data_IF_225139219853
#
_entry.id   IF_225139219853
#
_cell.length_a   1.000
_cell.length_b   1.000
_cell.length_c   1.000
_cell.angle_alpha   90.00
_cell.angle_beta   90.00
_cell.angle_gamma   90.00
#
_symmetry.space_group_name_H-M   'P 1'
#
loop_
_entity.id
_entity.type
_entity.pdbx_description
1 polymer ?
#
# COMPACT_ATOMS: atom_id res chain seq x y z
N UNK A 1 -35.50 20.15 16.06
CA UNK A 1 -34.31 20.19 16.29
C UNK A 1 -33.51 21.27 17.38
N UNK A 2 -32.58 20.84 18.21
CA UNK A 2 -32.13 21.32 19.43
C UNK A 2 -30.84 22.08 18.69
N UNK A 3 -30.17 23.01 19.11
CA UNK A 3 -28.90 23.44 18.97
C UNK A 3 -28.29 23.06 19.94
N UNK A 4 -27.35 22.09 19.59
CA UNK A 4 -26.20 21.80 20.37
C UNK A 4 -25.30 22.58 20.50
N UNK A 5 -25.01 23.62 22.09
CA UNK A 5 -24.26 24.61 22.29
C UNK A 5 -22.47 23.80 22.68
N UNK A 6 -21.77 23.79 21.55
CA UNK A 6 -20.64 23.89 21.49
C UNK A 6 -19.30 24.68 22.49
N UNK A 7 -19.98 25.25 23.08
CA UNK A 7 -19.70 26.36 23.87
C UNK A 7 -18.96 25.50 25.10
N UNK A 8 -18.68 24.14 25.48
CA UNK A 8 -18.03 23.57 26.42
C UNK A 8 -16.84 22.76 26.18
N UNK A 9 -16.17 22.98 24.95
CA UNK A 9 -14.71 22.34 24.54
C UNK A 9 -13.43 23.43 25.76
N UNK A 10 -13.59 22.24 26.73
CA UNK A 10 -12.77 22.80 28.17
C UNK A 10 -11.69 23.06 26.92
N UNK A 11 -10.73 24.27 27.22
CA UNK A 11 -9.65 24.85 26.94
C UNK A 11 -8.01 23.43 27.68
N UNK A 12 -7.40 23.37 27.27
CA UNK A 12 -6.53 22.13 27.87
C UNK A 12 -5.61 23.17 29.16
N UNK A 13 -5.88 22.42 29.71
CA UNK A 13 -5.02 22.74 30.91
C UNK A 13 -3.34 22.55 30.55
N UNK A 14 -3.15 23.64 30.54
CA UNK A 14 -1.63 24.20 30.33
C UNK A 14 -0.62 22.76 31.44
N UNK A 15 -0.20 21.93 30.78
CA UNK A 15 1.01 20.75 31.18
C UNK A 15 1.80 21.44 32.65
N UNK A 16 1.40 21.23 33.53
CA UNK A 16 2.25 21.73 34.83
C UNK A 16 3.81 21.32 34.80
N UNK A 17 4.64 22.05 34.03
CA UNK A 17 5.79 21.72 34.37
C UNK A 17 6.86 21.89 35.23
N UNK A 18 6.93 20.42 35.51
CA UNK A 18 7.71 20.30 37.31
C UNK A 18 8.97 21.04 36.81
N UNK A 19 9.54 21.34 37.71
CA UNK A 19 10.94 22.37 37.79
C UNK A 19 12.08 20.49 38.02
N UNK A 20 12.37 20.82 36.70
CA UNK A 20 13.57 19.68 36.50
C UNK A 20 14.31 19.70 37.93
N UNK A 21 14.88 19.25 38.83
CA UNK A 21 15.40 19.31 39.79
C UNK A 21 16.79 19.56 39.43
N UNK A 22 17.73 20.50 39.76
CA UNK A 22 19.38 20.84 39.60
C UNK A 22 19.75 19.46 40.50
N UNK A 23 20.35 18.55 39.95
CA UNK A 23 21.10 17.56 40.52
C UNK A 23 21.07 15.88 40.27
N UNK A 24 20.43 15.54 38.94
CA UNK A 24 20.68 14.50 38.28
C UNK A 24 22.21 14.03 37.98
N UNK A 25 22.73 12.90 38.08
CA UNK A 25 23.82 12.44 38.04
C UNK A 25 23.88 12.55 36.64
N UNK A 26 25.05 12.30 35.93
CA UNK A 26 24.91 12.03 34.51
C UNK A 26 24.71 10.36 34.25
N UNK A 27 23.75 10.60 33.78
CA UNK A 27 23.40 8.83 33.36
C UNK A 27 24.43 8.36 31.90
N UNK A 28 25.66 7.85 32.67
CA UNK A 28 26.53 6.83 31.64
C UNK A 28 25.73 6.06 30.81
N UNK A 29 25.83 6.84 29.63
CA UNK A 29 25.21 6.20 28.68
C UNK A 29 25.62 4.42 28.75
N UNK A 30 25.14 3.75 28.95
CA UNK A 30 25.85 2.06 29.03
C UNK A 30 25.99 1.54 27.28
N UNK A 31 26.92 1.87 27.03
CA UNK A 31 27.66 2.06 25.87
C UNK A 31 27.99 0.23 25.51
N UNK A 32 27.50 -0.31 26.55
CA UNK A 32 27.53 -1.77 25.96
C UNK A 32 26.21 -2.66 25.49
N UNK A 33 25.24 -1.89 25.05
CA UNK A 33 24.33 -2.07 24.39
C UNK A 33 24.91 -2.56 22.78
N UNK A 34 25.29 -4.01 22.92
CA UNK A 34 25.43 -4.75 21.59
C UNK A 34 24.23 -5.19 21.05
N UNK A 35 24.54 -4.18 19.82
CA UNK A 35 23.76 -4.11 19.14
C UNK A 35 23.46 -5.56 18.08
N UNK A 36 23.00 -6.52 17.82
CA UNK A 36 22.92 -7.76 17.31
C UNK A 36 23.66 -7.12 16.34
N UNK A 37 24.41 -8.27 15.90
CA UNK A 37 25.50 -8.09 14.88
C UNK A 37 24.89 -8.55 13.76
N UNK A 38 24.98 -7.28 12.30
CA UNK A 38 23.74 -7.07 11.79
C UNK A 38 23.90 -9.11 11.05
N UNK A 39 22.45 -8.98 10.52
CA UNK A 39 22.12 -10.82 9.98
C UNK A 39 23.15 -10.76 9.39
N UNK A 40 24.50 -11.93 9.30
CA UNK A 40 25.09 -11.88 8.30
C UNK A 40 24.72 -11.91 6.86
N UNK A 41 25.28 -11.90 5.79
CA UNK A 41 24.95 -11.62 4.53
C UNK A 41 24.03 -13.21 4.00
N UNK A 42 24.86 -14.14 4.90
CA UNK A 42 24.34 -15.59 4.26
C UNK A 42 22.73 -16.19 5.61
N UNK A 43 22.43 -15.42 6.44
CA UNK A 43 21.41 -15.54 6.69
C UNK A 43 20.42 -14.89 6.10
N UNK A 44 20.79 -13.96 5.39
CA UNK A 44 19.89 -12.82 4.63
C UNK A 44 19.72 -13.96 3.74
N UNK A 45 20.71 -14.43 2.81
CA UNK A 45 20.91 -15.03 1.76
C UNK A 45 19.77 -16.47 1.69
N UNK A 46 20.06 -17.55 3.08
CA UNK A 46 18.95 -18.59 3.28
C UNK A 46 17.32 -17.72 3.36
N UNK A 47 17.65 -17.23 3.83
CA UNK A 47 15.74 -16.75 4.09
C UNK A 47 15.56 -15.93 2.73
N UNK A 48 16.15 -15.80 1.92
CA UNK A 48 15.69 -15.59 0.40
C UNK A 48 15.33 -16.63 -0.47
N UNK A 49 16.57 -17.38 -0.22
CA UNK A 49 16.42 -18.85 -0.92
C UNK A 49 15.23 -19.77 -0.59
N UNK A 50 14.73 -19.58 1.04
CA UNK A 50 13.74 -20.65 1.27
C UNK A 50 12.80 -19.87 0.77
N UNK A 51 12.41 -19.30 -0.06
CA UNK A 51 11.23 -18.51 -0.11
C UNK A 51 10.61 -18.13 -1.95
N UNK A 52 11.07 -18.78 -2.28
CA UNK A 52 10.19 -19.33 -3.74
C UNK A 52 8.99 -20.55 -3.67
N UNK A 53 7.96 -20.17 -2.92
CA UNK A 53 7.05 -21.52 -2.50
C UNK A 53 6.46 -21.98 -3.60
N UNK A 54 6.78 -21.64 -4.93
CA UNK A 54 5.98 -22.38 -6.28
C UNK A 54 6.92 -22.52 -7.45
N UNK A 55 7.92 -23.49 -7.22
CA UNK A 55 8.76 -23.61 -8.87
C UNK A 55 7.97 -23.32 -10.35
N UNK A 56 6.64 -23.67 -10.32
CA UNK A 56 5.63 -23.16 -11.48
C UNK A 56 5.66 -22.00 -11.85
N UNK A 57 5.44 -21.20 -11.24
CA UNK A 57 5.23 -19.69 -11.46
C UNK A 57 5.90 -19.56 -13.05
N UNK A 58 6.94 -19.69 -13.09
CA UNK A 58 7.38 -19.34 -14.67
C UNK A 58 6.73 -20.30 -15.48
N UNK A 59 6.80 -21.48 -15.08
CA UNK A 59 5.60 -22.48 -16.19
C UNK A 59 4.29 -21.61 -16.29
N UNK A 60 3.12 -21.22 -15.62
CA UNK A 60 2.12 -20.07 -15.39
C UNK A 60 1.98 -19.11 -16.60
N UNK A 61 3.78 -18.47 -16.39
CA UNK A 61 4.01 -17.52 -17.15
C UNK A 61 3.93 -17.70 -18.68
N UNK A 62 4.56 -18.74 -19.10
CA UNK A 62 5.17 -18.76 -20.14
C UNK A 62 3.58 -19.77 -21.28
N UNK A 63 2.56 -20.31 -20.17
CA UNK A 63 0.98 -20.28 -20.72
C UNK A 63 0.02 -19.11 -21.63
N UNK A 64 0.99 -17.80 -20.79
CA UNK A 64 0.66 -16.50 -21.76
C UNK A 64 1.47 -16.29 -22.48
N UNK A 65 2.25 -16.88 -22.70
CA UNK A 65 3.38 -16.63 -24.21
C UNK A 65 2.99 -17.52 -25.24
N UNK A 66 2.71 -18.58 -25.02
CA UNK A 66 1.84 -19.58 -26.12
C UNK A 66 0.81 -19.61 -26.45
N UNK A 67 -0.49 -18.68 -25.40
CA UNK A 67 -2.13 -17.87 -25.57
C UNK A 67 -1.13 -16.69 -26.58
N UNK A 68 -0.03 -15.98 -26.43
CA UNK A 68 0.48 -15.07 -27.47
C UNK A 68 0.19 -15.90 -28.53
N UNK A 69 1.07 -16.86 -28.72
CA UNK A 69 1.56 -17.36 -30.34
C UNK A 69 0.56 -18.01 -31.08
N UNK A 70 -0.39 -18.51 -30.00
CA UNK A 70 -1.31 -19.32 -30.78
C UNK A 70 -2.86 -17.91 -31.15
N UNK A 71 -2.90 -17.02 -30.69
CA UNK A 71 -3.55 -15.73 -30.91
C UNK A 71 -3.07 -15.27 -32.06
N UNK A 72 -1.83 -15.38 -32.47
CA UNK A 72 -1.01 -14.92 -33.34
C UNK A 72 -1.53 -15.43 -34.70
N UNK A 73 -1.13 -17.25 -34.60
CA UNK A 73 -1.70 -18.03 -35.66
C UNK A 73 -2.88 -17.71 -35.75
N UNK A 74 -4.13 -17.77 -34.78
CA UNK A 74 -5.39 -17.31 -34.97
C UNK A 74 -5.87 -15.99 -36.05
N UNK A 75 -5.12 -15.31 -35.46
CA UNK A 75 -5.02 -13.88 -36.98
C UNK A 75 -5.00 -14.16 -37.70
N UNK A 76 -3.52 -14.89 -38.45
CA UNK A 76 -3.24 -15.27 -39.66
C UNK A 76 -4.66 -16.00 -40.51
N UNK A 77 -5.33 -16.47 -39.64
CA UNK A 77 -6.41 -17.60 -40.60
C UNK A 77 -7.77 -16.67 -40.61
N UNK A 78 -7.85 -15.90 -39.46
CA UNK A 78 -9.01 -14.98 -39.11
C UNK A 78 -8.79 -13.41 -39.19
N UNK A 79 -8.52 -12.90 -40.13
CA UNK A 79 -8.45 -11.14 -40.31
C UNK A 79 -9.72 -10.55 -39.53
N UNK A 80 -9.35 -9.85 -39.17
CA UNK A 80 -10.50 -8.88 -37.95
C UNK A 80 -11.06 -8.14 -39.37
N UNK A 81 -12.79 -8.49 -39.03
CA UNK A 81 -13.33 -7.33 -39.83
C UNK A 81 -13.65 -5.88 -39.26
N UNK A 82 -13.70 -6.13 -37.84
CA UNK A 82 -14.23 -4.89 -37.13
C UNK A 82 -12.85 -3.87 -36.47
N UNK A 83 -13.39 -2.73 -36.58
CA UNK A 83 -11.69 -1.66 -35.64
C UNK A 83 -11.41 -2.11 -33.92
N UNK A 84 -10.61 -2.25 -33.78
CA UNK A 84 -9.87 -2.67 -32.62
C UNK A 84 -10.17 -1.11 -31.88
N UNK A 85 -10.90 -2.18 -30.57
CA UNK A 85 -11.52 -1.46 -29.70
C UNK A 85 -10.37 -1.20 -28.96
N UNK A 86 -9.87 -1.64 -28.74
CA UNK A 86 -8.07 -0.85 -28.18
C UNK A 86 -7.07 -0.77 -29.03
N UNK A 87 -6.66 0.35 -28.62
CA UNK A 87 -5.06 0.68 -29.77
C UNK A 87 -3.68 0.32 -28.96
N UNK A 88 -3.89 -0.57 -27.83
CA UNK A 88 -3.38 -1.65 -27.87
C UNK A 88 -2.66 -2.46 -28.99
N UNK A 89 -0.90 -3.12 -29.52
CA UNK A 89 -0.73 -4.29 -29.76
C UNK A 89 -0.96 -5.35 -29.12
N UNK A 90 -1.43 -6.55 -30.15
CA UNK A 90 -1.12 -7.94 -29.07
C UNK A 90 -0.38 -7.88 -27.75
N UNK A 91 0.90 -8.17 -28.62
CA UNK A 91 1.90 -8.22 -27.89
C UNK A 91 1.92 -7.38 -26.08
N UNK A 92 1.07 -6.28 -26.45
CA UNK A 92 1.38 -5.31 -24.93
C UNK A 92 0.62 -5.47 -24.28
N UNK A 93 -0.65 -6.00 -24.70
CA UNK A 93 -2.09 -6.32 -23.65
C UNK A 93 -1.66 -7.82 -23.20
N UNK A 94 -0.94 -8.44 -23.74
CA UNK A 94 -0.31 -10.05 -23.39
C UNK A 94 1.27 -9.93 -22.29
N UNK A 95 1.69 -8.69 -22.44
CA UNK A 95 2.90 -8.06 -21.89
C UNK A 95 2.25 -7.57 -20.45
N UNK A 96 1.17 -6.88 -20.49
CA UNK A 96 0.72 -6.25 -19.57
C UNK A 96 0.04 -7.15 -18.32
N UNK A 97 -0.54 -8.09 -18.85
CA UNK A 97 -1.34 -9.48 -18.06
C UNK A 97 0.09 -10.37 -17.42
N UNK A 98 1.09 -10.70 -18.17
CA UNK A 98 2.34 -11.06 -17.63
C UNK A 98 2.77 -10.46 -16.72
N UNK A 99 3.12 -9.30 -16.72
CA UNK A 99 3.08 -8.03 -15.83
C UNK A 99 2.66 -8.14 -14.09
N UNK A 100 1.12 -8.15 -14.63
CA UNK A 100 0.15 -8.08 -13.58
C UNK A 100 0.13 -9.52 -12.90
N UNK A 101 0.65 -10.54 -13.92
CA UNK A 101 0.48 -11.81 -12.88
C UNK A 101 1.85 -11.78 -12.25
N UNK A 102 2.51 -11.59 -12.78
CA UNK A 102 4.64 -11.56 -12.00
C UNK A 102 4.55 -11.08 -10.55
N UNK A 103 3.74 -9.44 -11.11
CA UNK A 103 3.73 -8.36 -9.64
C UNK A 103 2.95 -9.22 -8.70
N UNK A 104 1.89 -9.85 -9.26
CA UNK A 104 0.79 -10.45 -8.35
C UNK A 104 1.72 -11.84 -7.15
N UNK A 105 2.16 -12.62 -8.12
CA UNK A 105 2.70 -13.52 -7.58
C UNK A 105 4.01 -13.32 -6.26
N UNK A 106 4.81 -11.79 -6.58
CA UNK A 106 5.85 -11.01 -5.87
C UNK A 106 4.88 -11.13 -4.90
N UNK A 107 3.60 -9.79 -4.94
CA UNK A 107 3.18 -9.70 -3.98
C UNK A 107 2.66 -11.11 -2.91
N UNK A 108 1.78 -11.96 -3.46
CA UNK A 108 1.55 -13.31 -2.37
C UNK A 108 2.32 -13.29 -1.60
N UNK A 109 3.88 -14.02 -2.57
CA UNK A 109 4.89 -13.94 -1.37
C UNK A 109 5.21 -12.98 -0.14
N UNK A 110 5.53 -11.75 -0.03
CA UNK A 110 5.61 -10.57 0.26
C UNK A 110 4.20 -10.67 1.30
N UNK A 111 3.34 -10.59 1.20
CA UNK A 111 2.03 -10.90 1.93
C UNK A 111 2.11 -12.08 2.80
N UNK A 112 2.54 -13.20 2.37
CA UNK A 112 2.64 -14.76 3.07
C UNK A 112 3.64 -14.33 4.22
N UNK A 113 5.03 -13.71 4.03
CA UNK A 113 6.04 -13.61 4.71
C UNK A 113 5.49 -12.31 5.96
N UNK A 114 4.75 -11.12 5.57
CA UNK A 114 4.14 -10.36 6.71
C UNK A 114 3.31 -11.44 7.60
N UNK A 115 2.32 -12.32 6.87
CA UNK A 115 1.22 -13.30 7.49
C UNK A 115 1.98 -13.66 8.33
N UNK A 116 3.27 -14.12 8.11
CA UNK A 116 3.62 -15.45 8.83
C UNK A 116 4.76 -15.05 9.94
N UNK A 117 5.03 -13.70 10.02
CA UNK A 117 5.79 -13.18 11.00
C UNK A 117 4.88 -12.45 12.01
N UNK A 118 5.40 -12.72 13.22
CA UNK A 118 4.08 -12.26 13.98
C UNK A 118 4.35 -10.77 14.25
N UNK A 119 5.43 -10.70 14.28
CA UNK A 119 5.66 -8.95 14.59
C UNK A 119 5.37 -7.87 13.34
N UNK A 120 5.35 -8.42 12.30
CA UNK A 120 4.77 -7.50 10.78
C UNK A 120 3.29 -7.15 11.00
N UNK A 121 2.96 -8.70 11.75
CA UNK A 121 1.41 -8.67 11.82
C UNK A 121 0.83 -7.78 12.93
N UNK A 122 1.56 -7.76 13.83
CA UNK A 122 1.26 -6.48 14.88
C UNK A 122 1.26 -5.16 14.14
N UNK A 123 2.14 -4.93 13.55
CA UNK A 123 2.31 -3.69 12.65
C UNK A 123 1.40 -3.37 11.74
N UNK A 124 1.06 -4.28 10.96
CA UNK A 124 -0.45 -4.04 9.89
C UNK A 124 -1.51 -4.48 10.97
N UNK A 125 -1.71 -4.91 12.19
CA UNK A 125 -2.67 -4.68 12.76
C UNK A 125 -3.05 -3.10 13.55
N UNK A 126 -1.82 -2.85 13.78
CA UNK A 126 -1.82 -1.09 14.37
C UNK A 126 -2.44 0.42 13.26
N UNK A 127 -1.78 -0.76 12.26
CA UNK A 127 -2.20 -0.05 10.99
C UNK A 127 -3.86 0.39 10.37
N UNK A 128 -4.45 -0.82 10.59
CA UNK A 128 -6.07 -0.96 10.58
C UNK A 128 -6.46 -0.44 11.83
N UNK A 129 -6.06 -0.65 12.95
CA UNK A 129 -6.82 0.11 14.12
C UNK A 129 -6.68 1.73 14.10
N UNK A 130 -5.35 2.09 13.83
CA UNK A 130 -5.19 3.35 13.62
C UNK A 130 -6.18 4.19 12.59
N UNK A 131 -6.09 3.55 11.24
CA UNK A 131 -7.38 3.94 10.44
C UNK A 131 -8.15 4.20 10.60
N UNK A 132 -9.04 3.00 11.63
CA UNK A 132 -10.26 3.22 12.11
C UNK A 132 -10.56 4.26 13.17
N UNK A 133 -9.58 4.24 13.97
CA UNK A 133 -9.60 5.85 14.19
C UNK A 133 -9.47 7.25 13.59
N UNK A 134 -8.84 7.12 13.02
CA UNK A 134 -8.78 8.26 12.06
C UNK A 134 -9.86 8.54 11.06
N UNK A 135 -10.28 7.45 10.74
CA UNK A 135 -12.15 7.45 10.07
C UNK A 135 -12.67 8.26 11.19
N UNK A 136 -12.79 7.61 12.05
CA UNK A 136 -13.84 8.29 13.19
C UNK A 136 -13.39 10.04 13.43
N UNK A 137 -12.35 10.30 13.48
CA UNK A 137 -12.05 11.55 13.53
C UNK A 137 -12.61 12.57 12.15
N UNK A 138 -12.17 11.84 11.04
CA UNK A 138 -12.52 12.99 9.61
C UNK A 138 -13.90 12.40 9.63
N UNK A 139 -14.35 11.59 10.06
CA UNK A 139 -16.15 11.95 9.75
C UNK A 139 -16.67 13.07 10.50
N UNK A 140 -15.85 12.82 11.52
CA UNK A 140 -16.42 14.03 12.82
C UNK A 140 -15.72 15.61 12.29
N UNK A 141 -14.94 15.61 11.94
CA UNK A 141 -14.38 17.03 11.53
C UNK A 141 -14.95 17.34 10.37
N UNK A 142 -14.78 16.64 8.85
CA UNK A 142 -15.06 16.95 7.79
C UNK A 142 -16.46 17.10 7.15
N UNK A 143 -17.37 16.52 8.54
CA UNK A 143 -18.53 16.85 8.24
C UNK A 143 -19.29 18.49 8.53
N UNK A 144 -18.00 19.09 9.05
CA UNK A 144 -18.07 20.60 9.33
C UNK A 144 -18.39 21.15 7.65
N UNK A 145 -19.21 22.24 7.89
CA UNK A 145 -19.10 22.50 6.28
C UNK A 145 -17.88 23.62 6.21
N UNK A 146 -17.08 23.87 7.06
CA UNK A 146 -16.52 25.13 7.21
C UNK A 146 -15.35 23.92 6.02
N UNK A 147 -15.33 22.58 6.60
CA UNK A 147 -14.12 21.99 5.99
C UNK A 147 -14.46 21.56 4.26
N UNK A 148 -15.65 21.84 3.69
CA UNK A 148 -16.24 21.05 2.60
C UNK A 148 -15.40 21.51 1.26
N UNK A 149 -13.97 22.50 1.20
CA UNK A 149 -13.88 22.88 -0.16
C UNK A 149 -12.85 22.59 -0.69
N UNK A 150 -11.91 21.23 -0.33
CA UNK A 150 -10.42 21.11 -0.47
C UNK A 150 -10.36 19.49 -0.33
N UNK A 151 -11.01 18.70 -1.21
CA UNK A 151 -10.52 17.18 -1.56
C UNK A 151 -9.47 16.53 -1.39
N UNK A 152 -8.36 17.53 -1.85
CA UNK A 152 -7.33 16.95 -2.67
C UNK A 152 -5.64 16.46 -2.17
N UNK A 153 -6.24 17.21 -0.43
CA UNK A 153 -4.28 16.56 -0.20
C UNK A 153 -4.25 15.74 1.20
N UNK A 154 -5.24 14.60 1.42
CA UNK A 154 -5.26 13.49 2.40
C UNK A 154 -3.95 13.03 2.97
N UNK A 155 -3.10 13.06 2.54
CA UNK A 155 -1.75 12.02 2.20
C UNK A 155 -0.97 12.87 3.71
N UNK A 156 -0.56 13.86 3.06
CA UNK A 156 -0.17 14.98 3.88
C UNK A 156 -0.79 14.95 5.83
N UNK A 157 -2.14 15.44 5.00
CA UNK A 157 -2.68 15.29 6.83
C UNK A 157 -2.82 13.72 7.61
N UNK A 158 -3.18 12.39 6.93
CA UNK A 158 -2.82 11.52 7.48
C UNK A 158 -1.03 11.36 8.21
N UNK A 159 -0.11 11.30 7.14
CA UNK A 159 1.40 11.17 7.71
C UNK A 159 1.34 12.01 8.91
N UNK A 160 1.15 12.91 8.75
CA UNK A 160 1.32 14.49 9.92
C UNK A 160 0.54 13.62 10.88
N UNK A 161 -0.93 13.20 11.05
CA UNK A 161 -1.59 12.77 12.01
C UNK A 161 -0.81 11.50 12.76
N UNK A 162 -0.31 10.69 12.06
CA UNK A 162 0.76 9.43 12.29
C UNK A 162 1.82 9.85 13.09
N UNK A 163 2.44 11.08 12.64
CA UNK A 163 4.06 11.45 13.23
C UNK A 163 3.65 11.76 14.37
N UNK A 164 2.64 12.86 14.60
CA UNK A 164 2.28 13.22 15.98
C UNK A 164 1.85 12.69 16.81
N UNK A 165 0.76 11.33 16.43
CA UNK A 165 0.37 10.76 17.73
C UNK A 165 1.23 9.33 18.05
N UNK A 166 2.20 8.66 17.17
CA UNK A 166 2.79 7.62 17.00
C UNK A 166 4.66 7.99 17.36
N UNK A 167 4.61 8.94 16.38
CA UNK A 167 6.32 9.16 16.80
C UNK A 167 6.80 10.23 17.50
N UNK A 168 6.00 11.06 17.96
CA UNK A 168 6.63 12.34 18.53
C UNK A 168 6.55 12.10 20.41
N UNK A 169 5.21 11.30 20.61
CA UNK A 169 5.72 10.63 21.78
C UNK A 169 6.41 9.39 22.07
N UNK A 170 7.09 8.50 21.18
CA UNK A 170 7.71 7.12 21.24
C UNK A 170 9.35 7.64 20.98
N UNK A 171 9.52 8.72 19.97
CA UNK A 171 10.63 8.69 19.42
C UNK A 171 12.13 8.67 20.36
N UNK A 172 11.30 9.85 21.30
CA UNK A 172 12.63 9.49 22.52
C UNK A 172 12.39 7.94 23.32
N UNK A 173 11.44 7.79 23.24
CA UNK A 173 11.63 6.49 24.20
C UNK A 173 12.03 5.19 23.73
N UNK A 174 12.00 5.15 22.41
CA UNK A 174 12.14 4.11 21.68
C UNK A 174 13.52 4.86 20.50
N UNK A 175 14.82 5.26 20.97
CA UNK A 175 15.69 5.89 20.21
C UNK A 175 16.53 4.64 19.45
N UNK A 176 16.12 3.42 19.83
CA UNK A 176 16.50 2.19 18.90
C UNK A 176 16.23 1.98 17.39
N UNK A 177 14.97 2.18 17.33
CA UNK A 177 14.27 2.55 15.83
C UNK A 177 14.93 3.78 15.13
N UNK A 178 15.54 3.43 14.50
CA UNK A 178 15.92 4.16 13.11
C UNK A 178 15.08 4.89 12.74
N UNK A 179 15.90 5.93 12.10
CA UNK A 179 14.76 7.27 11.04
C UNK A 179 14.26 6.04 10.12
N UNK A 180 14.81 5.20 9.61
CA UNK A 180 14.26 4.70 8.41
C UNK A 180 12.98 3.83 8.78
N UNK A 181 13.38 3.16 9.85
CA UNK A 181 12.10 2.10 10.12
C UNK A 181 10.88 2.92 10.50
N UNK A 182 11.13 4.53 11.39
CA UNK A 182 10.21 5.17 11.36
C UNK A 182 9.33 5.52 9.94
N UNK A 183 10.38 6.05 9.12
CA UNK A 183 9.64 6.28 7.87
C UNK A 183 8.68 5.21 6.88
N UNK A 184 9.55 3.80 7.32
CA UNK A 184 8.50 2.30 6.93
C UNK A 184 7.36 2.69 7.40
N UNK A 185 6.98 2.34 9.21
CA UNK A 185 5.99 2.53 9.82
C UNK A 185 4.92 3.54 9.04
N UNK A 186 5.34 4.96 9.40
CA UNK A 186 4.50 5.66 9.40
C UNK A 186 3.81 5.82 7.95
N UNK A 187 4.80 5.39 7.10
CA UNK A 187 4.17 5.06 5.23
C UNK A 187 3.11 3.91 4.99
N UNK A 188 3.56 2.89 6.01
CA UNK A 188 2.87 1.59 6.25
C UNK A 188 1.50 2.01 6.68
N UNK A 189 1.60 2.91 7.80
CA UNK A 189 0.01 3.09 8.43
C UNK A 189 -0.56 3.91 7.76
N UNK A 190 -0.09 5.01 6.79
CA UNK A 190 -0.62 6.05 5.98
C UNK A 190 -1.09 5.69 4.68
N UNK A 191 -0.74 4.07 4.26
CA UNK A 191 -1.12 3.29 3.04
C UNK A 191 -2.21 2.41 3.40
N UNK A 192 -2.05 1.53 4.74
CA UNK A 192 -3.32 1.12 4.58
C UNK A 192 -4.23 1.89 5.42
N UNK A 193 -4.53 3.16 5.88
CA UNK A 193 -5.26 4.02 6.24
C UNK A 193 -6.05 4.93 4.51
N UNK A 194 -4.90 4.60 3.88
CA UNK A 194 -5.97 4.96 2.57
C UNK A 194 -6.74 4.05 1.79
N UNK A 195 -6.39 2.14 2.16
CA UNK A 195 -6.81 1.25 1.47
C UNK A 195 -7.88 0.19 1.62
N UNK A 196 -8.40 0.45 3.12
CA UNK A 196 -9.38 -0.72 3.88
C UNK A 196 -10.45 -0.39 3.49
N UNK A 197 -11.02 0.20 2.82
CA UNK A 197 -12.06 0.12 2.09
C UNK A 197 -11.49 -1.28 1.10
N UNK A 198 -11.53 -2.52 1.49
CA UNK A 198 -11.34 -4.06 0.93
C UNK A 198 -10.86 -3.93 -0.42
N UNK A 199 -11.48 -2.79 -1.39
CA UNK A 199 -11.28 -2.84 -2.88
C UNK A 199 -10.25 -1.71 -3.44
N UNK A 200 -10.23 -0.40 -2.27
CA UNK A 200 -10.26 0.96 -3.02
C UNK A 200 -8.20 1.07 -2.97
N UNK A 201 -7.37 0.04 -2.84
CA UNK A 201 -6.12 0.09 -3.64
C UNK A 201 -6.46 0.26 -5.46
N UNK A 202 -8.15 -0.01 -5.47
CA UNK A 202 -7.66 -0.13 -7.19
C UNK A 202 -8.32 1.26 -7.57
N UNK A 203 -8.43 2.12 -6.59
CA UNK A 203 -9.09 3.71 -7.16
C UNK A 203 -8.15 4.52 -8.00
N UNK A 204 -6.61 4.34 -7.27
CA UNK A 204 -5.88 5.33 -8.28
C UNK A 204 -5.52 4.28 -9.49
N UNK A 205 -5.60 3.16 -9.55
CA UNK A 205 -5.48 2.43 -10.71
C UNK A 205 -6.46 2.83 -11.97
N UNK A 206 -7.93 2.75 -11.40
CA UNK A 206 -9.16 3.15 -11.80
C UNK A 206 -9.18 4.41 -12.50
N UNK A 207 -8.52 5.02 -11.77
CA UNK A 207 -8.32 6.82 -12.06
C UNK A 207 -7.33 6.86 -13.52
N UNK A 208 -6.69 6.19 -13.44
CA UNK A 208 -5.74 6.18 -14.26
C UNK A 208 -6.02 5.30 -15.28
N UNK A 209 -7.56 4.47 -15.59
CA UNK A 209 -8.59 4.01 -16.48
C UNK A 209 -9.47 4.97 -17.10
N UNK A 210 -9.66 5.91 -16.31
CA UNK A 210 -11.01 6.81 -16.93
C UNK A 210 -10.30 7.15 -18.46
N UNK A 211 -9.22 8.47 -18.59
CA UNK A 211 -9.12 8.70 -19.60
C UNK A 211 -8.75 7.97 -20.65
N UNK A 212 -8.61 6.67 -20.50
CA UNK A 212 -8.89 5.92 -21.90
C UNK A 212 -10.20 5.06 -22.03
N UNK A 213 -10.81 4.98 -21.47
CA UNK A 213 -12.50 4.42 -20.91
C UNK A 213 -13.54 5.40 -21.97
N UNK A 214 -13.14 7.41 -21.97
CA UNK A 214 -13.32 8.13 -22.20
C UNK A 214 -13.16 8.41 -23.35
N UNK A 215 -12.21 8.33 -23.73
CA UNK A 215 -11.09 9.02 -25.02
C UNK A 215 -11.78 7.82 -25.86
N UNK A 216 -12.14 6.48 -25.64
CA UNK A 216 -12.69 5.01 -26.80
C UNK A 216 -13.45 5.58 -27.68
N UNK A 217 -14.85 6.00 -27.47
CA UNK A 217 -15.60 6.39 -28.18
C UNK A 217 -15.25 7.10 -29.01
N UNK A 218 -14.55 8.43 -28.46
CA UNK A 218 -14.04 9.15 -29.61
C UNK A 218 -12.96 8.80 -30.86
N UNK A 219 -12.19 8.01 -30.12
CA UNK A 219 -11.32 7.23 -31.20
C UNK A 219 -11.90 6.65 -32.35
N UNK A 220 -13.34 5.91 -31.60
CA UNK A 220 -13.66 5.36 -32.68
C UNK A 220 -14.30 5.67 -33.60
N UNK A 221 -15.07 7.05 -33.27
CA UNK A 221 -15.56 7.92 -34.23
C UNK A 221 -14.57 8.47 -34.95
N UNK A 222 -13.35 8.63 -34.52
CA UNK A 222 -12.37 9.70 -35.36
C UNK A 222 -12.04 8.27 -36.27
N UNK A 223 -11.90 6.97 -36.16
CA UNK A 223 -11.45 6.16 -36.84
C UNK A 223 -12.35 6.15 -38.39
N UNK A 224 -14.06 5.95 -37.72
CA UNK A 224 -15.01 5.91 -38.57
C UNK A 224 -15.25 6.62 -39.68
N UNK A 225 -14.75 8.38 -39.06
CA UNK A 225 -15.03 9.50 -39.58
C UNK A 225 -13.67 9.95 -40.57
N UNK A 226 -12.66 8.45 -40.45
CA UNK A 226 -11.04 8.82 -41.10
C UNK A 226 -10.52 10.03 -40.65
N UNK A 227 -10.46 10.83 -39.61
CA UNK A 227 -10.10 12.19 -39.05
C UNK A 227 -8.59 11.61 -38.79
N UNK A 228 -7.47 11.82 -39.67
CA UNK A 228 -6.07 11.75 -39.38
C UNK A 228 -5.52 11.98 -38.57
N UNK A 229 -5.92 13.18 -38.05
CA UNK A 229 -4.56 13.94 -37.27
C UNK A 229 -4.90 13.43 -35.49
N UNK A 230 -6.61 13.29 -35.20
CA UNK A 230 -6.88 12.99 -34.01
C UNK A 230 -6.73 11.56 -33.64
N UNK A 231 -6.80 10.78 -34.50
CA UNK A 231 -6.38 9.37 -34.27
C UNK A 231 -5.00 9.05 -33.34
N UNK A 232 -4.08 9.74 -33.67
CA UNK A 232 -2.86 9.24 -33.34
C UNK A 232 -2.38 9.60 -31.72
N UNK A 233 -3.01 11.31 -31.45
CA UNK A 233 -3.31 11.76 -30.17
C UNK A 233 -3.96 10.76 -29.15
N UNK A 234 -5.48 10.31 -29.61
CA UNK A 234 -6.12 9.78 -29.16
C UNK A 234 -5.51 8.04 -28.60
N UNK A 235 -4.92 7.62 -29.57
CA UNK A 235 -4.11 6.17 -29.14
C UNK A 235 -3.33 6.18 -28.14
N UNK A 236 -2.12 7.71 -28.23
CA UNK A 236 -1.29 8.21 -26.81
C UNK A 236 -2.18 7.89 -25.67
N UNK A 237 -3.13 8.29 -25.64
CA UNK A 237 -3.96 9.28 -24.59
C UNK A 237 -4.13 7.78 -23.59
N UNK A 238 -4.72 6.86 -24.88
CA UNK A 238 -5.82 5.18 -24.28
C UNK A 238 -4.53 4.48 -23.88
N UNK A 239 -3.19 4.58 -24.68
CA UNK A 239 -2.08 3.73 -24.22
C UNK A 239 -1.21 3.98 -23.19
N UNK A 240 -1.06 5.01 -23.20
CA UNK A 240 -0.54 5.56 -21.82
C UNK A 240 -1.17 5.19 -20.39
N UNK A 241 -2.89 5.44 -20.19
CA UNK A 241 -4.11 5.47 -19.26
C UNK A 241 -3.70 3.74 -18.99
N UNK A 242 -3.85 2.73 -20.25
CA UNK A 242 -3.93 1.66 -19.94
C UNK A 242 -2.58 1.12 -19.52
N UNK A 243 -1.38 1.46 -19.61
CA UNK A 243 0.34 1.14 -18.94
C UNK A 243 0.00 2.08 -17.48
N UNK A 244 -0.53 3.13 -17.17
CA UNK A 244 -0.46 3.48 -16.22
C UNK A 244 -1.26 2.60 -15.16
N UNK A 245 -2.55 2.05 -15.46
CA UNK A 245 -3.47 1.62 -15.17
C UNK A 245 -2.57 0.20 -14.77
N UNK A 246 -1.97 -0.48 -15.81
CA UNK A 246 -1.33 -1.55 -15.54
C UNK A 246 -0.45 -1.78 -14.27
N UNK A 247 0.73 -0.81 -14.28
CA UNK A 247 1.84 -0.43 -13.59
C UNK A 247 1.09 -0.35 -12.00
N UNK A 248 -0.09 0.59 -12.02
CA UNK A 248 -0.78 0.82 -10.58
C UNK A 248 -1.32 -0.49 -9.97
N UNK A 249 -2.16 -1.37 -10.95
CA UNK A 249 -2.70 -2.54 -10.59
C UNK A 249 -1.37 -3.50 -9.88
N UNK A 250 -0.15 -3.37 -10.85
CA UNK A 250 0.82 -4.41 -10.15
C UNK A 250 1.54 -3.77 -9.22
N UNK A 251 1.96 -2.80 -8.85
CA UNK A 251 2.86 -2.28 -7.94
C UNK A 251 2.60 -1.96 -6.66
N UNK A 252 1.24 -1.36 -6.66
CA UNK A 252 0.63 -0.47 -5.57
C UNK A 252 0.37 -2.15 -4.42
N UNK A 253 -0.21 -2.69 -5.23
CA UNK A 253 -0.39 -3.52 -3.72
C UNK A 253 0.67 -4.33 -3.39
N UNK A 254 1.40 -4.60 -4.44
CA UNK A 254 3.14 -5.37 -3.82
C UNK A 254 3.91 -4.31 -2.89
N UNK A 255 3.69 -2.90 -2.75
CA UNK A 255 4.27 -1.97 -2.09
C UNK A 255 3.89 -2.18 -0.74
N UNK A 256 2.61 -2.05 -0.58
CA UNK A 256 1.57 -2.30 0.32
C UNK A 256 2.16 -3.62 1.41
N UNK A 257 2.41 -4.84 0.52
CA UNK A 257 2.98 -6.05 1.52
C UNK A 257 4.88 -5.97 1.57
N UNK A 258 5.75 -5.53 0.45
CA UNK A 258 7.17 -5.69 0.42
C UNK A 258 7.57 -4.37 1.41
N UNK A 259 7.15 -3.37 2.25
CA UNK A 259 7.56 -2.08 2.47
C UNK A 259 7.77 -2.67 3.83
N UNK A 260 6.86 -3.25 4.62
CA UNK A 260 7.30 -3.74 6.04
C UNK A 260 8.54 -4.65 6.02
N UNK A 261 8.89 -5.55 5.15
CA UNK A 261 9.40 -5.99 5.55
C UNK A 261 11.18 -5.46 5.05
N UNK A 262 11.17 -4.41 5.36
CA UNK A 262 12.01 -3.44 4.83
C UNK A 262 12.75 -2.94 6.56
N UNK A 263 12.19 -3.18 7.59
CA UNK A 263 11.51 -2.48 8.79
C UNK A 263 13.19 -3.23 9.16
N UNK A 264 13.89 -2.95 9.72
CA UNK A 264 15.68 -3.03 9.99
C UNK A 264 15.22 -4.00 11.69
N UNK A 265 14.35 -2.81 12.27
CA UNK A 265 14.53 -3.69 14.04
C UNK A 265 12.76 -4.05 14.19
N UNK A 266 12.33 -4.59 13.14
CA UNK A 266 11.08 -5.37 13.45
C UNK A 266 10.31 -5.40 14.99
N UNK A 267 11.11 -6.86 16.13
CA UNK A 267 11.15 -6.53 17.29
C UNK A 267 10.61 -5.28 17.75
N UNK A 268 11.36 -4.08 17.81
CA UNK A 268 11.37 -2.69 18.65
C UNK A 268 10.22 -2.29 17.83
N UNK A 269 10.07 -2.42 16.76
CA UNK A 269 8.75 -1.66 16.37
C UNK A 269 7.54 -2.27 16.81
N UNK A 270 7.25 -3.54 16.91
CA UNK A 270 6.14 -4.45 17.47
C UNK A 270 6.39 -4.24 19.12
N UNK A 271 7.34 -3.94 19.46
CA UNK A 271 7.54 -3.89 21.33
C UNK A 271 6.57 -2.26 21.35
N UNK A 272 7.04 -1.54 20.82
CA UNK A 272 6.53 -0.19 20.78
C UNK A 272 5.09 0.11 20.78
N UNK A 273 4.76 -0.86 19.17
CA UNK A 273 3.11 -1.20 18.73
C UNK A 273 2.22 -1.42 19.77
N UNK A 274 3.08 -2.53 20.66
CA UNK A 274 2.27 -3.06 21.83
C UNK A 274 1.88 -1.95 22.85
N UNK A 275 3.08 -1.54 23.18
CA UNK A 275 2.73 0.06 24.24
C UNK A 275 1.48 0.41 23.91
N UNK A 276 2.34 1.47 22.81
CA UNK A 276 1.08 1.96 21.98
C UNK A 276 -0.59 2.01 21.99
N UNK A 277 -0.84 0.56 21.49
CA UNK A 277 -1.96 -0.08 21.47
C UNK A 277 -2.19 -1.16 22.00
N UNK A 278 -2.44 -1.24 23.18
CA UNK A 278 -2.81 -1.87 24.27
C UNK A 278 -4.19 -3.53 23.67
N UNK A 279 -3.56 -4.17 23.89
CA UNK A 279 -4.28 -5.18 22.68
C UNK A 279 -4.07 -5.53 21.71
N UNK A 280 -3.57 -5.26 20.84
CA UNK A 280 -3.06 -5.32 19.46
C UNK A 280 -2.45 -6.46 19.06
N UNK A 281 -2.30 -7.52 20.10
CA UNK A 281 -1.95 -8.96 19.58
C UNK A 281 -3.50 -9.48 19.07
N UNK A 282 -4.18 -9.54 20.12
CA UNK A 282 -5.68 -9.85 19.90
C UNK A 282 -6.11 -9.49 18.41
N UNK A 283 -6.74 -8.30 17.86
CA UNK A 283 -6.16 -7.99 16.15
C UNK A 283 -5.56 -8.46 15.39
N UNK A 284 -4.14 -8.71 15.47
CA UNK A 284 -2.98 -9.30 15.00
C UNK A 284 -3.49 -10.98 14.38
N UNK A 285 -3.43 -11.46 15.76
CA UNK A 285 -3.94 -13.06 15.50
C UNK A 285 -5.32 -12.85 14.66
N UNK A 286 -6.40 -12.10 15.07
CA UNK A 286 -7.34 -12.22 14.04
C UNK A 286 -7.37 -11.95 12.73
N UNK A 287 -6.37 -11.12 12.90
CA UNK A 287 -6.18 -11.03 11.09
C UNK A 287 -5.85 -11.96 10.03
N UNK A 288 -4.48 -12.78 11.18
CA UNK A 288 -3.92 -13.82 10.55
C UNK A 288 -4.57 -14.68 10.20
N UNK A 289 -5.99 -15.00 10.87
CA UNK A 289 -6.71 -15.84 10.53
C UNK A 289 -7.31 -15.80 9.43
N UNK A 290 -7.87 -14.35 9.18
CA UNK A 290 -8.62 -13.90 8.10
C UNK A 290 -7.60 -14.01 6.45
N UNK A 291 -6.51 -13.93 6.66
CA UNK A 291 -5.79 -14.32 5.81
C UNK A 291 -5.50 -15.56 5.45
N UNK A 292 -5.08 -16.04 6.42
CA UNK A 292 -5.39 -17.48 5.98
C UNK A 292 -6.03 -18.32 5.69
N UNK A 293 -7.38 -17.59 6.09
CA UNK A 293 -8.86 -18.62 5.62
C UNK A 293 -8.87 -18.35 4.10
N UNK A 294 -8.37 -16.82 3.83
CA UNK A 294 -8.80 -16.00 2.41
C UNK A 294 -7.72 -16.87 1.25
N UNK A 295 -6.40 -17.49 1.81
CA UNK A 295 -5.34 -17.88 1.24
C UNK A 295 -5.90 -19.43 1.03
N UNK A 296 -6.47 -20.06 1.89
CA UNK A 296 -7.19 -21.75 1.86
C UNK A 296 -8.23 -21.70 0.82
N UNK A 297 -9.02 -20.32 0.61
CA UNK A 297 -9.99 -20.32 -0.57
C UNK A 297 -9.80 -20.20 -1.75
N UNK A 298 -8.14 -19.97 -2.03
CA UNK A 298 -7.77 -19.45 -3.14
C UNK A 298 -6.85 -20.65 -3.54
N UNK A 299 -6.72 -21.46 -3.11
CA UNK A 299 -5.52 -22.80 -3.11
C UNK A 299 -6.35 -24.35 -4.32
#
# INVERSE_FOLDING_TARGET
MGSVDVSSLSDPTPLDSEPIAPGSPPVEADRNLAFPSPETPQQLAAEIELAHPNPYWPLKTSLIGVAYLAHLRFRRYSPRTLPTFTPLRLGELYGSVALIYTVSQERRLAQERVVNDSRLMTLEAAARRQWRHWREIRDSVYQQPEYTETAYDYHPVTYNYFYRTLYEPYADKYPDISKHDWDVLLTQISNTAWSERDDTYIDFAAASLYPALTSTPIAMFARWKNIRFITPFLNGIQRTSFYLWTLMMALQPYQHWAYPLTLQNRERVAEMLREAYPGIEKDAEALRKRYQSSQARLA
#
